data_IF_388506166868
#
_entry.id   IF_388506166868
#
_cell.length_a   1.000
_cell.length_b   1.000
_cell.length_c   1.000
_cell.angle_alpha   90.00
_cell.angle_beta   90.00
_cell.angle_gamma   90.00
#
_symmetry.space_group_name_H-M   'P 1'
#
loop_
_entity.id
_entity.type
_entity.pdbx_description
1 polymer ?
#
# COMPACT_ATOMS: atom_id res chain seq x y z
N UNK A 1 -7.93 17.97 -12.57
CA UNK A 1 -7.01 16.71 -12.42
C UNK A 1 -5.83 16.42 -13.33
N UNK A 2 -4.60 15.91 -12.82
CA UNK A 2 -3.19 15.87 -12.99
C UNK A 2 -2.63 14.69 -13.11
N UNK A 3 -1.70 14.33 -14.28
CA UNK A 3 -0.65 12.94 -14.20
C UNK A 3 0.80 13.59 -14.00
N UNK A 4 1.41 12.33 -13.23
CA UNK A 4 2.48 12.85 -12.45
C UNK A 4 3.50 11.95 -13.26
N UNK A 5 4.72 12.40 -13.94
CA UNK A 5 5.65 11.67 -14.58
C UNK A 5 7.01 11.61 -13.64
N UNK A 6 7.30 10.72 -13.73
CA UNK A 6 9.01 10.48 -12.91
C UNK A 6 9.74 9.75 -14.27
N UNK A 7 10.65 10.93 -15.00
CA UNK A 7 10.95 10.49 -16.33
C UNK A 7 12.70 10.25 -15.58
N UNK A 8 13.17 9.33 -16.18
CA UNK A 8 14.87 8.69 -15.22
C UNK A 8 15.55 9.53 -14.03
N UNK A 9 14.35 9.35 -13.28
CA UNK A 9 14.71 10.28 -12.24
C UNK A 9 15.60 9.66 -10.73
N UNK A 10 16.40 10.65 -10.58
CA UNK A 10 17.60 10.34 -9.34
C UNK A 10 17.57 10.98 -8.10
N UNK A 11 17.22 10.46 -7.16
CA UNK A 11 17.83 11.36 -5.80
C UNK A 11 18.58 10.96 -4.91
N UNK A 12 20.13 11.61 -4.43
CA UNK A 12 21.07 11.24 -3.93
C UNK A 12 20.99 12.08 -2.59
N UNK A 13 21.46 11.69 -1.39
CA UNK A 13 21.59 12.64 -0.14
C UNK A 13 22.96 12.31 -0.15
N UNK A 14 24.50 13.20 -0.55
CA UNK A 14 25.78 13.21 -0.19
C UNK A 14 26.06 12.01 -1.38
N UNK A 15 26.41 10.96 -0.86
CA UNK A 15 27.28 9.84 -1.97
C UNK A 15 25.70 8.93 -1.52
N UNK A 16 24.97 8.76 -1.09
CA UNK A 16 23.68 7.83 -0.81
C UNK A 16 22.97 7.95 -2.04
N UNK A 17 22.89 7.11 -3.14
CA UNK A 17 21.40 7.11 -4.07
C UNK A 17 20.41 6.72 -3.33
N UNK A 18 19.19 6.86 -3.39
CA UNK A 18 17.88 6.68 -2.43
C UNK A 18 17.28 6.53 -3.55
N UNK A 19 17.20 6.78 -4.83
CA UNK A 19 16.54 6.48 -6.01
C UNK A 19 17.23 6.70 -6.90
N UNK A 20 17.11 6.03 -8.48
CA UNK A 20 18.39 5.61 -9.31
C UNK A 20 17.46 5.55 -10.13
N UNK A 21 17.56 6.18 -11.58
CA UNK A 21 17.04 6.31 -12.68
C UNK A 21 15.57 5.41 -13.20
N UNK A 22 14.85 6.10 -12.16
CA UNK A 22 13.06 5.63 -11.97
C UNK A 22 12.13 6.17 -12.96
N UNK A 23 11.91 6.13 -13.68
CA UNK A 23 10.30 5.82 -14.47
C UNK A 23 9.34 5.56 -13.69
N UNK A 24 8.09 6.45 -13.73
CA UNK A 24 6.86 6.09 -13.21
C UNK A 24 6.01 7.09 -13.41
N UNK A 25 4.87 6.48 -13.78
CA UNK A 25 3.67 7.25 -14.64
C UNK A 25 2.43 7.27 -13.50
N UNK A 26 1.81 8.01 -12.44
CA UNK A 26 0.82 8.27 -12.12
C UNK A 26 -0.38 8.33 -12.70
N UNK A 27 -1.50 7.95 -12.76
CA UNK A 27 -2.52 8.50 -13.88
C UNK A 27 -3.38 9.22 -13.53
N UNK A 28 -3.87 10.55 -13.99
CA UNK A 28 -4.80 10.89 -13.51
C UNK A 28 -5.93 10.92 -13.25
N UNK A 29 -6.90 11.11 -12.12
CA UNK A 29 -7.89 10.61 -11.14
C UNK A 29 -7.91 9.62 -10.46
N UNK A 30 -7.01 8.86 -10.75
CA UNK A 30 -6.39 7.85 -9.57
C UNK A 30 -5.93 7.88 -7.79
N UNK A 31 -6.56 7.09 -7.43
CA UNK A 31 -5.82 6.70 -5.80
C UNK A 31 -4.62 5.81 -6.22
N UNK A 32 -3.12 6.69 -6.39
CA UNK A 32 -2.10 5.94 -6.06
C UNK A 32 -1.73 5.80 -4.40
N UNK A 33 -1.08 4.00 -4.24
CA UNK A 33 -0.50 3.97 -2.96
C UNK A 33 0.88 3.84 -3.46
N UNK A 34 1.89 4.82 -2.90
CA UNK A 34 2.84 4.00 -2.80
C UNK A 34 3.48 3.13 -1.44
N UNK A 35 3.77 2.18 -1.66
CA UNK A 35 4.19 1.14 -0.42
C UNK A 35 5.23 0.06 -0.74
N UNK A 36 5.82 -0.09 0.55
CA UNK A 36 6.93 -0.78 0.82
C UNK A 36 7.79 -0.63 2.12
N UNK A 37 8.83 -1.12 2.40
CA UNK A 37 9.44 -1.29 3.56
C UNK A 37 10.12 0.25 4.10
N UNK A 38 10.15 0.39 5.40
CA UNK A 38 10.46 1.82 5.89
C UNK A 38 11.99 1.88 4.89
N UNK A 39 12.01 3.70 4.56
CA UNK A 39 13.54 4.09 3.81
C UNK A 39 13.57 3.83 2.47
N UNK A 40 12.51 2.95 2.02
CA UNK A 40 12.72 2.41 0.21
C UNK A 40 12.35 3.62 -0.55
N UNK A 41 12.38 5.07 0.01
CA UNK A 41 12.07 6.03 -0.89
C UNK A 41 10.95 6.86 -0.90
N UNK A 42 9.70 6.01 -0.85
CA UNK A 42 8.30 6.81 -1.11
C UNK A 42 7.90 8.35 -0.68
N UNK A 43 8.57 8.24 0.53
CA UNK A 43 8.59 10.28 0.86
C UNK A 43 9.04 10.53 0.24
N UNK A 44 10.48 10.18 -0.25
CA UNK A 44 11.08 11.05 -1.15
C UNK A 44 10.53 10.93 -2.30
N UNK A 45 9.82 10.48 -3.04
CA UNK A 45 9.03 10.29 -4.28
C UNK A 45 8.07 11.51 -4.20
N UNK A 46 7.29 11.17 -3.13
CA UNK A 46 6.36 12.09 -2.89
C UNK A 46 6.88 13.84 -2.23
N UNK A 47 8.02 13.95 -1.58
CA UNK A 47 8.45 15.01 -1.53
C UNK A 47 9.14 16.24 -2.79
N UNK A 48 9.66 15.19 -3.81
CA UNK A 48 10.10 15.76 -5.20
C UNK A 48 8.79 16.14 -5.99
N UNK A 49 7.24 15.47 -5.76
CA UNK A 49 6.20 15.95 -6.62
C UNK A 49 5.81 17.29 -5.83
N UNK A 50 5.71 17.28 -4.26
CA UNK A 50 5.71 18.93 -3.31
C UNK A 50 6.01 19.40 -3.90
N UNK A 51 7.67 19.48 -4.13
CA UNK A 51 8.79 20.64 -4.66
C UNK A 51 9.27 20.78 -2.94
N UNK A 52 9.61 19.85 -2.60
CA UNK A 52 10.20 19.64 -1.16
C UNK A 52 11.59 18.70 -1.17
N UNK A 53 12.81 19.49 -1.83
CA UNK A 53 14.20 18.78 -2.43
C UNK A 53 13.93 18.09 -3.10
N UNK A 54 13.99 18.84 -4.54
CA UNK A 54 14.02 18.23 -6.55
C UNK A 54 15.23 17.14 -6.95
N UNK A 55 14.55 16.41 -7.47
CA UNK A 55 15.62 15.61 -7.91
C UNK A 55 17.18 16.15 -8.25
N UNK A 56 18.24 14.53 -8.35
CA UNK A 56 19.33 15.24 -8.35
C UNK A 56 19.28 14.91 -9.89
N UNK A 57 19.03 14.52 -10.69
CA UNK A 57 19.13 14.20 -11.72
C UNK A 57 17.40 13.96 -12.49
N UNK A 58 16.96 13.93 -13.93
CA UNK A 58 15.73 13.67 -14.50
C UNK A 58 14.87 14.46 -14.43
N UNK A 59 13.78 14.24 -14.75
CA UNK A 59 12.64 15.21 -14.60
C UNK A 59 11.64 14.85 -14.09
N UNK A 60 10.58 15.39 -13.20
CA UNK A 60 9.37 15.58 -12.54
C UNK A 60 8.07 16.21 -13.05
N UNK A 61 7.17 15.27 -14.41
CA UNK A 61 6.34 16.13 -14.70
C UNK A 61 4.91 16.31 -14.24
N UNK A 62 4.63 17.12 -14.52
CA UNK A 62 2.91 17.25 -14.15
C UNK A 62 1.85 17.88 -15.20
N UNK A 63 1.07 16.91 -15.90
CA UNK A 63 0.39 17.32 -17.06
C UNK A 63 1.56 17.59 -18.77
N UNK A 64 2.79 16.88 -18.28
CA UNK A 64 3.61 16.93 -19.50
C UNK A 64 4.50 18.23 -19.31
N UNK A 65 4.33 19.22 -18.13
CA UNK A 65 5.05 20.33 -17.98
C UNK A 65 5.69 20.15 -16.82
N UNK A 66 6.94 20.23 -16.72
CA UNK A 66 8.44 19.82 -16.25
C UNK A 66 8.36 21.19 -15.19
N UNK A 67 7.86 20.08 -13.73
CA UNK A 67 8.14 20.83 -12.41
C UNK A 67 9.19 20.42 -11.23
N UNK A 68 10.08 20.34 -11.71
CA UNK A 68 11.44 19.55 -11.27
C UNK A 68 12.03 20.73 -10.06
N UNK A 69 12.06 21.84 -10.71
CA UNK A 69 12.39 23.12 -9.71
C UNK A 69 11.74 24.17 -9.77
N UNK A 70 10.25 23.56 -9.74
CA UNK A 70 9.14 24.92 -9.65
C UNK A 70 8.96 24.90 -8.71
N UNK A 71 8.64 26.60 -8.04
CA UNK A 71 8.26 26.19 -6.27
C UNK A 71 7.21 25.71 -5.95
N UNK A 72 7.31 25.09 -4.43
CA UNK A 72 5.79 24.34 -4.11
C UNK A 72 4.70 25.16 -4.45
N UNK A 73 4.85 25.94 -3.88
CA UNK A 73 3.84 27.38 -3.95
C UNK A 73 2.97 27.15 -5.85
N UNK A 74 3.49 27.38 -6.47
CA UNK A 74 3.11 26.91 -8.18
C UNK A 74 2.85 25.79 -8.81
N UNK A 75 2.84 24.63 -7.40
CA UNK A 75 2.58 23.48 -8.16
C UNK A 75 0.86 22.66 -8.14
N UNK A 76 0.08 23.91 -7.56
CA UNK A 76 -1.15 23.30 -7.31
C UNK A 76 -1.14 22.13 -7.05
N UNK A 77 -0.60 21.83 -6.07
CA UNK A 77 -0.41 21.07 -5.28
C UNK A 77 -0.76 20.91 -3.36
N UNK A 78 -2.24 19.96 -2.62
CA UNK A 78 -2.03 20.11 -1.54
C UNK A 78 -1.24 18.81 -0.66
N UNK A 79 -0.49 18.64 0.19
CA UNK A 79 0.46 17.92 1.25
C UNK A 79 -0.32 17.55 2.77
N UNK A 80 -0.80 17.09 2.95
CA UNK A 80 -1.25 15.84 4.20
C UNK A 80 0.49 15.58 4.51
N UNK A 81 1.05 15.51 5.62
CA UNK A 81 2.31 15.03 6.25
C UNK A 81 1.28 14.34 7.53
N UNK A 82 2.69 13.42 8.06
CA UNK A 82 2.42 12.17 8.85
C UNK A 82 2.08 12.95 10.29
N UNK A 83 2.63 14.36 10.72
CA UNK A 83 2.10 14.73 11.83
C UNK A 83 1.25 16.13 11.60
N UNK A 84 0.50 15.99 10.67
CA UNK A 84 -0.47 16.59 10.15
C UNK A 84 -0.25 18.11 10.46
N UNK A 85 0.88 18.92 10.52
CA UNK A 85 1.46 20.52 10.58
C UNK A 85 -0.10 21.30 10.93
N UNK A 86 -0.85 21.17 11.22
CA UNK A 86 -1.39 21.82 11.87
C UNK A 86 -1.11 23.41 12.85
N UNK A 87 -1.70 24.14 13.05
CA UNK A 87 -0.95 25.19 13.36
C UNK A 87 -1.64 24.90 15.25
N UNK A 88 -1.26 24.88 16.35
CA UNK A 88 -2.04 24.25 17.42
C UNK A 88 -2.52 25.85 17.97
N UNK A 89 -1.98 26.60 18.11
CA UNK A 89 -2.39 28.16 18.52
C UNK A 89 -3.81 28.96 17.46
N UNK A 90 -3.76 28.45 16.54
CA UNK A 90 -5.08 28.82 15.95
C UNK A 90 -6.10 27.85 15.88
N UNK A 91 -7.49 28.38 16.18
CA UNK A 91 -8.50 27.49 15.72
C UNK A 91 -8.93 26.63 14.41
N UNK A 92 -9.86 25.28 14.40
CA UNK A 92 -10.14 24.66 13.34
C UNK A 92 -10.11 26.10 12.24
N UNK A 93 -11.28 26.95 12.56
CA UNK A 93 -11.32 27.97 11.28
C UNK A 93 -10.69 28.74 10.85
N UNK A 94 -9.37 29.07 11.69
CA UNK A 94 -8.63 29.73 11.35
C UNK A 94 -7.42 29.08 10.66
N UNK A 95 -7.21 27.61 11.23
CA UNK A 95 -6.03 26.34 10.25
C UNK A 95 -7.02 26.31 8.85
N UNK A 96 -8.16 25.76 8.43
CA UNK A 96 -8.90 25.81 7.21
C UNK A 96 -8.40 27.49 6.02
N UNK A 97 -8.91 28.42 6.66
CA UNK A 97 -9.32 29.77 6.05
C UNK A 97 -7.45 29.90 6.16
N UNK A 98 -6.40 29.77 6.84
CA UNK A 98 -4.68 29.98 6.28
C UNK A 98 -4.30 30.36 5.23
N UNK A 99 -4.41 28.98 4.04
CA UNK A 99 -3.68 28.71 2.89
C UNK A 99 -4.71 29.85 1.79
N UNK A 100 -6.00 30.11 2.33
CA UNK A 100 -6.81 31.28 1.39
C UNK A 100 -6.47 32.95 1.69
N UNK A 101 -6.26 32.92 2.86
CA UNK A 101 -5.50 34.46 3.23
C UNK A 101 -4.51 34.47 2.85
N UNK A 102 -3.41 33.57 2.81
CA UNK A 102 -2.18 33.77 2.15
C UNK A 102 -2.23 34.04 0.42
N UNK A 103 -3.30 33.14 -0.23
CA UNK A 103 -3.96 33.59 -1.72
C UNK A 103 -4.78 34.64 -1.69
N UNK A 104 -4.67 35.55 -0.82
CA UNK A 104 -5.71 36.74 -0.97
C UNK A 104 -7.23 36.58 -1.44
N UNK A 105 -7.93 35.29 -1.04
CA UNK A 105 -8.95 35.05 -1.44
C UNK A 105 -9.72 35.95 -0.51
N UNK A 106 -11.01 36.54 -1.46
CA UNK A 106 -11.82 37.55 -0.35
C UNK A 106 -12.50 37.22 0.81
N UNK A 107 -13.00 37.44 1.66
CA UNK A 107 -13.75 37.16 3.16
C UNK A 107 -14.96 36.15 2.77
N UNK A 108 -16.24 36.62 1.80
CA UNK A 108 -17.10 36.48 1.75
C UNK A 108 -16.84 34.89 1.17
N UNK A 109 -16.07 34.39 0.44
CA UNK A 109 -15.69 33.48 -0.24
C UNK A 109 -15.09 32.61 0.74
N UNK A 110 -13.71 32.79 1.45
CA UNK A 110 -13.26 32.22 2.49
C UNK A 110 -14.32 31.30 3.35
N UNK A 111 -15.27 32.57 3.92
CA UNK A 111 -16.10 31.74 4.98
C UNK A 111 -17.49 30.61 4.08
N UNK A 112 -17.56 31.48 2.67
CA UNK A 112 -17.96 29.85 1.58
C UNK A 112 -17.45 28.61 2.33
N UNK A 113 -16.43 28.52 1.66
CA UNK A 113 -15.73 27.19 1.38
C UNK A 113 -15.29 26.81 2.61
N UNK A 114 -14.78 27.37 3.69
CA UNK A 114 -14.38 26.81 4.98
C UNK A 114 -15.76 25.71 5.84
N UNK A 115 -16.67 26.85 5.43
CA UNK A 115 -18.54 25.83 6.09
C UNK A 115 -18.44 24.88 4.99
N UNK A 116 -18.35 25.01 3.62
CA UNK A 116 -18.61 23.78 2.84
C UNK A 116 -17.32 22.55 2.65
N UNK A 117 -16.25 23.09 3.27
CA UNK A 117 -15.29 21.66 3.74
C UNK A 117 -15.20 21.47 5.20
N UNK A 118 -15.35 22.25 6.06
CA UNK A 118 -15.49 21.82 7.35
C UNK A 118 -17.02 21.10 7.51
N UNK A 119 -17.59 20.86 6.67
CA UNK A 119 -19.33 20.24 6.74
C UNK A 119 -18.67 18.79 6.05
N UNK A 120 -18.10 18.88 4.78
CA UNK A 120 -17.66 17.79 4.10
C UNK A 120 -16.74 16.47 5.18
N UNK A 121 -15.90 17.22 6.50
CA UNK A 121 -14.71 16.30 7.18
C UNK A 121 -15.55 16.62 8.04
N UNK A 122 -16.96 16.97 8.97
CA UNK A 122 -17.56 16.71 9.64
C UNK A 122 -16.90 17.38 10.92
N UNK A 123 -17.09 18.50 10.76
CA UNK A 123 -15.91 19.73 11.35
C UNK A 123 -16.88 20.92 12.10
N UNK A 124 -17.69 20.74 11.68
CA UNK A 124 -18.49 21.97 11.40
C UNK A 124 -18.70 22.62 13.27
N UNK A 125 -18.85 21.65 13.69
CA UNK A 125 -19.34 22.08 15.44
C UNK A 125 -17.90 22.62 16.05
N UNK A 126 -17.22 22.41 15.71
CA UNK A 126 -15.99 22.75 15.95
C UNK A 126 -14.60 23.45 15.62
N UNK A 127 -15.49 24.08 14.48
CA UNK A 127 -14.93 25.63 13.94
C UNK A 127 -13.92 26.37 14.66
N UNK A 128 -14.96 27.05 15.86
CA UNK A 128 -14.54 27.85 17.03
C UNK A 128 -12.78 26.85 17.92
N UNK A 129 -12.82 25.85 18.22
CA UNK A 129 -11.85 24.88 18.84
C UNK A 129 -10.50 24.79 18.46
N UNK A 130 -9.87 24.91 19.59
CA UNK A 130 -8.06 24.76 19.39
C UNK A 130 -8.35 23.28 19.42
N UNK A 131 -7.11 23.07 18.12
CA UNK A 131 -6.27 21.37 17.99
C UNK A 131 -6.17 20.77 19.51
N UNK A 132 -5.45 21.23 19.92
CA UNK A 132 -5.00 20.82 21.45
C UNK A 132 -6.29 19.88 22.46
N UNK A 133 -7.77 20.68 21.66
CA UNK A 133 -9.30 19.74 22.98
C UNK A 133 -9.59 18.87 21.68
N UNK A 134 -8.85 18.49 20.68
CA UNK A 134 -9.67 17.42 19.59
C UNK A 134 -9.21 16.06 19.77
N UNK A 135 -10.00 15.58 19.34
CA UNK A 135 -9.39 13.69 19.30
C UNK A 135 -8.23 13.78 18.38
N UNK A 136 -6.88 12.35 18.04
CA UNK A 136 -6.11 12.48 16.53
C UNK A 136 -6.98 12.27 15.55
N UNK A 137 -7.80 11.81 15.20
CA UNK A 137 -9.22 11.68 14.10
C UNK A 137 -9.51 13.35 13.53
N UNK A 138 -10.49 14.23 14.58
CA UNK A 138 -10.39 15.66 14.47
C UNK A 138 -9.07 16.16 13.98
N UNK A 139 -7.81 16.58 14.15
CA UNK A 139 -7.07 17.07 14.02
C UNK A 139 -6.63 16.61 12.76
N UNK A 140 -6.56 14.85 12.34
CA UNK A 140 -6.31 14.35 11.16
C UNK A 140 -7.38 15.61 10.13
N UNK A 141 -9.00 15.78 10.56
CA UNK A 141 -9.92 16.33 9.71
C UNK A 141 -9.67 17.49 9.29
N UNK A 142 -8.86 18.05 9.95
CA UNK A 142 -8.37 19.63 9.56
C UNK A 142 -7.22 19.53 8.85
N UNK A 143 -6.21 18.87 8.66
CA UNK A 143 -5.44 18.79 7.94
C UNK A 143 -5.99 18.98 6.51
N UNK A 144 -7.09 17.52 6.30
CA UNK A 144 -7.92 17.36 5.12
C UNK A 144 -8.24 18.79 4.25
N UNK A 145 -8.92 19.11 5.37
CA UNK A 145 -10.01 20.33 5.08
C UNK A 145 -9.13 21.42 4.67
N UNK A 146 -7.77 21.71 5.38
CA UNK A 146 -6.99 22.97 5.11
C UNK A 146 -6.28 22.53 3.70
N UNK A 147 -6.05 20.86 3.25
CA UNK A 147 -5.53 20.85 1.89
C UNK A 147 -6.88 20.70 1.01
N UNK A 148 -8.16 20.44 1.24
CA UNK A 148 -9.23 20.07 0.33
C UNK A 148 -9.45 22.00 0.13
N UNK A 149 -9.40 23.23 1.09
CA UNK A 149 -10.14 24.20 0.73
C UNK A 149 -9.35 24.70 -0.57
N UNK A 150 -8.02 24.33 -0.49
CA UNK A 150 -7.21 25.03 -2.02
C UNK A 150 -6.99 24.69 -3.41
N UNK A 151 -8.66 23.18 -3.86
CA UNK A 151 -8.99 22.61 -4.41
C UNK A 151 -7.89 22.52 -5.66
N UNK A 152 -6.98 21.49 -4.40
CA UNK A 152 -5.41 21.07 -5.44
C UNK A 152 -5.84 20.26 -6.59
N UNK A 153 -5.44 20.17 -7.73
CA UNK A 153 -5.29 19.20 -8.66
C UNK A 153 -4.91 17.72 -8.33
N UNK A 154 -3.37 17.86 -7.26
CA UNK A 154 -2.82 16.73 -6.72
C UNK A 154 -3.28 16.69 -5.27
N UNK A 155 -3.65 15.49 -4.65
CA UNK A 155 -3.06 15.36 -3.12
C UNK A 155 -2.40 14.52 -3.03
N UNK A 156 -1.48 15.07 -2.02
CA UNK A 156 -0.21 14.22 -1.67
C UNK A 156 0.00 13.78 -0.08
N UNK A 157 -0.26 12.49 0.73
CA UNK A 157 -0.30 12.29 1.87
C UNK A 157 0.93 10.85 2.45
N UNK A 158 1.76 11.93 2.98
CA UNK A 158 2.35 11.22 3.67
C UNK A 158 2.25 10.23 5.01
N UNK A 159 2.06 8.64 4.94
CA UNK A 159 1.79 8.08 5.96
C UNK A 159 0.45 9.09 7.13
N UNK A 160 -0.60 9.45 6.45
CA UNK A 160 -1.81 10.24 7.53
C UNK A 160 -2.67 9.58 8.32
N UNK A 161 -2.25 7.94 8.40
CA UNK A 161 -3.22 6.91 9.17
C UNK A 161 -2.21 6.53 10.34
N UNK A 162 -0.90 6.82 10.15
CA UNK A 162 -0.32 5.71 11.04
C UNK A 162 -0.05 6.34 12.76
N UNK A 163 -0.42 7.78 12.93
CA UNK A 163 -0.96 7.68 14.43
C UNK A 163 -2.49 7.54 15.03
N UNK A 164 -2.88 6.38 14.60
CA UNK A 164 -4.22 6.54 14.99
C UNK A 164 -4.43 4.89 15.10
N UNK A 165 -5.29 5.42 16.47
CA UNK A 165 -5.55 3.67 16.71
C UNK A 165 -6.26 2.65 15.84
N UNK A 166 -6.52 1.75 15.87
CA UNK A 166 -7.24 0.76 14.47
C UNK A 166 -8.67 1.11 14.55
N UNK A 167 -9.25 1.29 15.58
CA UNK A 167 -11.04 1.59 15.16
C UNK A 167 -10.88 2.73 14.47
N UNK A 168 -9.97 4.05 14.57
CA UNK A 168 -10.07 5.12 13.89
C UNK A 168 -9.65 5.13 12.75
N UNK A 169 -8.56 4.35 12.25
CA UNK A 169 -7.60 4.10 11.23
C UNK A 169 -8.54 3.58 10.05
N UNK A 170 -9.66 2.74 10.35
CA UNK A 170 -10.88 1.92 9.54
C UNK A 170 -11.52 3.09 9.14
N UNK A 171 -12.03 3.80 10.00
CA UNK A 171 -13.07 4.95 9.67
C UNK A 171 -12.37 5.86 9.22
N UNK A 172 -11.28 6.39 9.10
CA UNK A 172 -10.85 7.32 7.90
C UNK A 172 -10.01 6.85 6.73
N UNK A 173 -10.01 5.39 6.80
CA UNK A 173 -9.63 4.97 5.66
C UNK A 173 -10.80 5.11 4.56
N UNK A 174 -12.13 4.74 5.23
CA UNK A 174 -13.54 4.61 4.52
C UNK A 174 -13.87 5.65 4.12
N UNK A 175 -13.75 7.23 4.94
CA UNK A 175 -13.69 8.64 4.70
C UNK A 175 -12.40 9.10 3.59
N UNK A 176 -11.28 9.05 3.30
CA UNK A 176 -10.44 9.42 2.45
C UNK A 176 -10.82 8.36 0.83
N UNK A 177 -11.23 7.33 0.93
CA UNK A 177 -12.16 6.58 -0.16
C UNK A 177 -13.53 7.28 -0.55
N UNK A 178 -13.75 7.62 0.36
CA UNK A 178 -15.73 8.49 0.17
C UNK A 178 -14.56 9.85 -0.83
N UNK A 179 -13.78 10.54 -0.01
CA UNK A 179 -13.51 12.11 -0.24
C UNK A 179 -12.93 11.77 -1.96
N UNK A 180 -12.18 10.83 -2.41
CA UNK A 180 -11.42 10.42 -3.49
C UNK A 180 -12.67 10.31 -4.72
N UNK A 181 -13.86 9.32 -4.14
CA UNK A 181 -14.91 9.02 -5.01
C UNK A 181 -15.49 10.70 -5.28
N UNK A 182 -16.07 11.57 -4.62
CA UNK A 182 -16.70 13.05 -4.33
C UNK A 182 -15.70 13.60 -5.57
N UNK A 183 -14.06 14.13 -5.03
CA UNK A 183 -13.58 14.88 -5.49
C UNK A 183 -12.89 14.32 -6.75
N UNK A 184 -12.71 13.28 -7.27
CA UNK A 184 -12.45 12.48 -8.69
C UNK A 184 -10.83 13.46 -9.04
N UNK A 185 -9.90 14.01 -8.30
CA UNK A 185 -8.94 14.36 -8.26
C UNK A 185 -7.45 13.50 -7.85
N UNK A 186 -6.72 13.48 -8.87
CA UNK A 186 -5.38 12.99 -8.44
C UNK A 186 -5.27 12.64 -6.45
N UNK A 187 -5.00 11.26 -6.49
CA UNK A 187 -4.51 10.87 -4.86
C UNK A 187 -2.96 10.39 -4.95
N UNK A 188 -2.17 10.33 -4.26
CA UNK A 188 -0.63 10.04 -3.95
C UNK A 188 -0.71 9.61 -2.43
N UNK A 189 -0.97 8.38 -1.92
CA UNK A 189 -0.72 8.05 -0.51
C UNK A 189 0.34 7.56 -0.37
N UNK A 190 1.36 7.33 0.80
CA UNK A 190 2.14 6.99 1.31
C UNK A 190 1.83 5.97 2.04
N UNK A 191 2.44 4.45 2.20
CA UNK A 191 2.03 3.88 3.29
C UNK A 191 2.77 2.86 3.41
N UNK A 192 3.49 2.16 5.04
CA UNK A 192 4.42 0.80 4.96
C UNK A 192 3.06 -0.17 5.50
N UNK A 193 1.78 0.33 5.25
CA UNK A 193 0.55 -0.64 5.69
C UNK A 193 -0.28 -1.56 4.52
N UNK A 194 0.03 -2.41 3.97
CA UNK A 194 -0.37 -3.60 3.22
C UNK A 194 -1.95 -3.64 3.11
N UNK A 195 -2.61 -3.15 4.47
CA UNK A 195 -3.91 -3.16 4.46
C UNK A 195 -4.59 -1.98 4.00
N UNK A 196 -3.87 -1.04 4.12
CA UNK A 196 -4.53 0.02 3.79
C UNK A 196 -4.29 0.30 2.05
N UNK A 197 -3.22 -0.28 1.68
CA UNK A 197 -3.09 0.11 -0.06
C UNK A 197 -4.11 -1.11 -0.85
N UNK A 198 -4.00 -1.93 -0.26
CA UNK A 198 -5.04 -3.27 -0.55
C UNK A 198 -6.38 -2.77 -0.54
N UNK A 199 -6.88 -2.11 0.45
CA UNK A 199 -8.36 -1.71 0.46
C UNK A 199 -9.01 -0.03 -0.42
N UNK A 200 -8.04 1.15 -0.69
CA UNK A 200 -7.99 1.98 -1.00
C UNK A 200 -7.52 2.58 -2.32
N UNK A 201 -6.46 1.64 -2.75
CA UNK A 201 -6.14 1.92 -4.24
C UNK A 201 -6.65 1.61 -5.16
N UNK A 202 -6.58 2.34 -6.73
CA UNK A 202 -6.77 1.81 -7.59
C UNK A 202 -5.34 1.05 -8.48
N UNK A 203 -4.07 1.66 -7.83
CA UNK A 203 -3.18 1.31 -8.32
C UNK A 203 -2.02 1.59 -7.35
N UNK A 204 -1.20 0.39 -7.39
CA UNK A 204 0.03 -0.16 -6.11
C UNK A 204 1.25 0.13 -6.68
N UNK A 205 2.01 0.67 -6.27
CA UNK A 205 3.28 0.72 -6.49
C UNK A 205 3.96 0.28 -5.17
N UNK A 206 4.43 -0.76 -5.38
CA UNK A 206 5.62 -1.32 -4.58
C UNK A 206 6.77 -1.01 -4.55
N UNK A 207 7.55 -0.55 -3.76
CA UNK A 207 8.71 -0.34 -3.57
C UNK A 207 9.79 -1.10 -3.16
N UNK A 208 11.00 -1.15 -3.19
CA UNK A 208 11.96 -1.82 -2.70
C UNK A 208 13.34 -1.08 -2.86
N UNK A 209 14.09 -0.26 -1.78
CA UNK A 209 15.27 -0.04 -1.85
C UNK A 209 15.47 0.97 -3.37
N UNK A 210 14.60 1.97 -3.71
CA UNK A 210 14.60 3.00 -4.31
C UNK A 210 13.99 2.62 -5.85
N UNK A 211 13.44 1.05 -5.83
CA UNK A 211 13.26 0.40 -7.45
C UNK A 211 12.07 0.09 -6.75
N UNK A 212 10.94 0.18 -7.89
CA UNK A 212 9.82 -0.26 -8.20
C UNK A 212 10.10 -1.77 -8.79
N UNK A 213 9.54 -2.81 -7.50
CA UNK A 213 9.26 -4.01 -7.65
C UNK A 213 7.81 -4.69 -8.27
N UNK A 214 6.50 -3.91 -8.40
CA UNK A 214 5.45 -4.18 -8.90
C UNK A 214 4.67 -2.72 -9.13
N UNK A 215 3.83 -2.47 -10.53
CA UNK A 215 2.82 -1.50 -10.40
C UNK A 215 1.75 -2.10 -10.66
N UNK A 216 0.71 -1.86 -10.20
CA UNK A 216 -0.67 -2.89 -10.88
C UNK A 216 -2.08 -2.51 -9.72
N UNK A 217 -3.16 -2.60 -10.21
CA UNK A 217 -4.49 -3.07 -9.41
C UNK A 217 -3.78 -3.94 -7.91
N UNK A 218 -4.87 -3.44 -7.39
CA UNK A 218 -4.54 -4.29 -5.59
C UNK A 218 -5.13 -5.97 -6.10
N UNK A 219 -6.06 -6.21 -7.02
CA UNK A 219 -5.65 -8.06 -7.62
C UNK A 219 -5.25 -7.83 -7.99
N UNK A 220 -5.08 -7.39 -8.96
CA UNK A 220 -3.51 -8.09 -9.98
C UNK A 220 -2.01 -8.07 -9.01
N UNK A 221 -1.56 -7.21 -7.87
CA UNK A 221 -0.70 -7.54 -7.35
C UNK A 221 -0.79 -8.47 -6.18
N UNK A 222 -2.17 -8.70 -5.66
CA UNK A 222 -2.31 -9.68 -4.87
C UNK A 222 -2.73 -11.12 -5.98
N UNK A 223 -2.78 -11.37 -6.94
CA UNK A 223 -3.36 -12.90 -7.40
C UNK A 223 -2.36 -13.03 -8.53
N UNK A 224 -1.60 -12.05 -9.28
CA UNK A 224 -0.42 -12.47 -9.66
C UNK A 224 0.93 -11.44 -9.63
N UNK A 225 1.61 -11.64 -8.56
CA UNK A 225 2.74 -10.99 -8.54
C UNK A 225 3.85 -11.33 -9.35
N UNK A 226 4.97 -10.32 -9.76
CA UNK A 226 6.25 -10.55 -10.63
C UNK A 226 6.74 -10.67 -9.94
N UNK A 227 7.15 -11.17 -8.73
CA UNK A 227 7.94 -11.83 -8.34
C UNK A 227 7.73 -12.38 -6.80
N UNK A 228 9.10 -12.92 -6.31
CA UNK A 228 8.69 -13.19 -4.92
C UNK A 228 9.02 -12.53 -3.92
N UNK A 229 9.50 -11.69 -3.74
CA UNK A 229 9.16 -10.35 -2.79
C UNK A 229 7.62 -9.97 -2.80
N UNK A 230 7.63 -9.27 -3.88
CA UNK A 230 6.06 -8.71 -4.17
C UNK A 230 5.04 -10.23 -3.50
N UNK A 231 4.65 -10.94 -3.77
CA UNK A 231 4.30 -12.05 -3.16
C UNK A 231 4.68 -12.33 -1.39
N UNK A 232 5.67 -12.16 -0.92
CA UNK A 232 5.45 -12.18 0.46
C UNK A 232 5.76 -10.85 1.13
N UNK A 233 5.98 -9.70 0.48
CA UNK A 233 5.46 -8.45 0.76
C UNK A 233 3.91 -8.20 1.20
N UNK A 234 2.93 -8.51 0.10
CA UNK A 234 1.20 -8.22 0.04
C UNK A 234 0.91 -9.89 0.30
N UNK A 235 -0.36 -9.54 1.55
CA UNK A 235 -0.78 -10.46 2.35
C UNK A 235 -0.06 -10.78 3.45
N UNK A 236 -1.48 -11.27 4.49
CA UNK A 236 -1.09 -11.35 6.08
C UNK A 236 -2.20 -13.12 6.16
N UNK A 237 -1.24 -13.55 6.61
CA UNK A 237 0.21 -14.27 6.82
C UNK A 237 0.80 -14.03 5.06
N UNK A 238 2.20 -13.67 4.84
CA UNK A 238 2.66 -13.94 3.43
C UNK A 238 2.43 -15.07 2.87
N UNK A 239 2.81 -14.87 1.27
CA UNK A 239 3.24 -16.12 0.50
C UNK A 239 3.91 -17.21 1.62
N UNK A 240 3.29 -18.33 1.09
CA UNK A 240 4.60 -19.28 1.48
C UNK A 240 5.67 -19.48 -0.02
N UNK A 241 6.62 -19.65 0.57
CA UNK A 241 8.07 -19.52 -0.44
C UNK A 241 8.87 -20.78 -0.05
N UNK A 242 8.65 -21.95 -0.59
CA UNK A 242 9.80 -22.89 -0.61
C UNK A 242 10.51 -23.22 -1.42
N UNK A 243 11.98 -23.37 -1.18
CA UNK A 243 12.73 -24.09 -2.28
C UNK A 243 12.44 -24.72 -2.76
N UNK A 244 12.68 -25.27 -4.53
CA UNK A 244 12.35 -26.27 -5.41
C UNK A 244 13.70 -26.59 -6.39
N UNK A 245 14.74 -27.16 -5.99
CA UNK A 245 15.73 -26.93 -6.51
C UNK A 245 16.27 -25.45 -6.38
N UNK A 246 16.83 -25.07 -7.95
CA UNK A 246 17.61 -23.81 -8.48
C UNK A 246 15.72 -22.35 -7.75
N UNK A 247 14.45 -23.29 -8.35
CA UNK A 247 13.80 -22.45 -8.30
C UNK A 247 12.77 -22.37 -7.04
N UNK A 248 11.84 -21.54 -7.05
CA UNK A 248 11.09 -21.59 -6.20
C UNK A 248 9.81 -22.34 -6.19
N UNK A 249 9.22 -22.48 -5.12
CA UNK A 249 7.10 -22.88 -5.40
C UNK A 249 6.86 -21.74 -4.27
N UNK A 250 5.65 -21.14 -4.47
CA UNK A 250 4.90 -20.04 -3.87
C UNK A 250 3.25 -20.62 -3.82
N UNK A 251 2.66 -20.17 -2.72
CA UNK A 251 1.58 -20.70 -2.54
C UNK A 251 0.26 -19.62 -1.38
N UNK A 252 -0.39 -19.05 -1.45
CA UNK A 252 -1.25 -18.36 -0.56
C UNK A 252 -1.35 -19.34 0.37
N UNK A 253 -1.06 -18.80 1.84
CA UNK A 253 -1.64 -19.34 3.36
C UNK A 253 -3.06 -19.76 3.34
N UNK A 254 -4.07 -19.12 2.35
CA UNK A 254 -6.17 -19.78 2.44
C UNK A 254 -5.71 -20.54 1.33
N UNK A 255 -5.17 -21.01 0.42
CA UNK A 255 -5.18 -22.08 -0.53
C UNK A 255 -4.78 -23.05 0.02
N UNK A 256 -4.56 -23.83 1.13
CA UNK A 256 -3.96 -24.76 1.78
C UNK A 256 -4.55 -25.21 2.14
N UNK A 257 -5.08 -26.65 2.09
CA UNK A 257 -6.47 -27.30 2.43
C UNK A 257 -5.73 -28.26 3.48
N UNK A 258 -6.38 -28.05 4.45
CA UNK A 258 -5.46 -28.90 5.67
C UNK A 258 -6.67 -30.49 5.87
N UNK A 259 -6.13 -31.39 5.78
CA UNK A 259 -7.06 -32.68 6.02
C UNK A 259 -6.08 -33.68 6.81
N UNK A 260 -6.74 -34.96 6.79
CA UNK A 260 -6.43 -36.11 7.48
C UNK A 260 -5.70 -37.05 6.48
N UNK A 261 -6.22 -37.08 5.27
CA UNK A 261 -5.39 -37.17 3.49
C UNK A 261 -5.29 -36.04 2.74
N UNK A 262 -4.68 -36.56 2.08
CA UNK A 262 -4.62 -35.59 0.52
C UNK A 262 -5.61 -35.55 0.02
N UNK A 263 -5.73 -34.17 -0.89
CA UNK A 263 -6.70 -33.55 -1.05
C UNK A 263 -6.70 -34.40 -2.97
N UNK A 264 -7.73 -35.03 -3.34
CA UNK A 264 -7.96 -35.60 -4.58
C UNK A 264 -7.55 -34.47 -6.09
N UNK A 265 -6.46 -34.95 -6.68
CA UNK A 265 -6.20 -33.81 -7.83
C UNK A 265 -4.88 -33.08 -7.09
N UNK A 266 -4.56 -32.95 -5.99
CA UNK A 266 -3.94 -31.79 -5.42
C UNK A 266 -2.25 -32.50 -5.83
N UNK A 267 -1.51 -31.54 -7.00
CA UNK A 267 -0.36 -31.70 -7.15
C UNK A 267 0.26 -31.56 -5.52
N UNK A 268 0.42 -30.38 -4.78
CA UNK A 268 1.29 -30.53 -3.78
C UNK A 268 0.57 -31.39 -2.49
N UNK A 269 1.03 -32.16 -1.79
CA UNK A 269 0.52 -32.85 -0.94
C UNK A 269 2.29 -33.20 -0.36
N UNK A 270 1.59 -32.78 1.54
CA UNK A 270 2.79 -32.57 2.25
C UNK A 270 2.06 -33.16 3.87
N UNK A 271 3.10 -33.94 4.76
CA UNK A 271 2.75 -34.45 6.21
C UNK A 271 3.20 -32.96 6.52
N UNK A 272 2.53 -32.24 7.89
CA UNK A 272 3.07 -31.80 8.83
C UNK A 272 2.36 -31.48 10.18
N UNK A 273 3.02 -31.07 10.81
CA UNK A 273 2.90 -30.79 12.33
C UNK A 273 2.89 -29.65 12.49
N UNK A 274 0.96 -29.33 13.76
CA UNK A 274 0.76 -27.75 13.83
C UNK A 274 1.61 -27.55 15.28
N UNK A 275 2.76 -26.52 14.76
CA UNK A 275 3.37 -26.13 15.75
C UNK A 275 2.32 -24.52 16.61
N UNK A 276 1.60 -23.85 16.41
CA UNK A 276 1.24 -22.73 16.51
C UNK A 276 -0.57 -22.68 15.90
N UNK A 277 -1.44 -22.68 16.77
CA UNK A 277 -2.72 -22.06 16.21
C UNK A 277 -3.39 -21.16 17.29
N UNK A 278 -3.52 -19.67 16.44
CA UNK A 278 -4.27 -18.46 16.62
C UNK A 278 -5.69 -18.59 16.21
N UNK A 279 -5.99 -18.49 16.59
CA UNK A 279 -8.39 -18.10 16.83
C UNK A 279 -8.12 -16.36 16.42
N UNK A 280 -8.58 -15.98 15.05
CA UNK A 280 -8.71 -14.39 15.10
C UNK A 280 -10.34 -14.16 14.69
N UNK A 281 -10.79 -15.17 15.37
CA UNK A 281 -12.26 -14.85 15.32
C UNK A 281 -12.90 -15.62 14.02
N UNK A 282 -13.02 -14.37 12.82
CA UNK A 282 -13.47 -15.28 11.59
C UNK A 282 -12.91 -16.44 10.93
N UNK A 283 -11.77 -16.65 11.08
CA UNK A 283 -10.56 -17.48 10.75
C UNK A 283 -9.53 -17.91 11.74
N UNK A 284 -8.70 -19.10 11.50
CA UNK A 284 -7.51 -19.43 12.11
C UNK A 284 -6.28 -19.70 11.49
N UNK A 285 -5.45 -19.37 11.93
CA UNK A 285 -3.81 -19.08 11.48
C UNK A 285 -3.27 -20.56 12.37
N UNK A 286 -2.61 -21.15 11.43
CA UNK A 286 -1.71 -21.87 11.88
C UNK A 286 -0.34 -21.98 11.42
N UNK A 287 0.46 -22.04 12.25
CA UNK A 287 2.50 -22.27 11.74
C UNK A 287 2.08 -23.75 11.82
N UNK A 288 2.72 -24.86 10.79
CA UNK A 288 2.81 -25.79 10.41
C UNK A 288 4.35 -26.18 10.11
N UNK A 289 5.00 -27.13 10.91
CA UNK A 289 6.52 -28.01 10.57
C UNK A 289 5.78 -29.02 9.91
N UNK A 290 7.26 -28.83 8.68
CA UNK A 290 6.66 -29.62 7.27
C UNK A 290 8.22 -29.76 6.66
N UNK A 291 8.66 -30.96 7.75
CA UNK A 291 10.45 -31.29 7.61
C UNK A 291 11.17 -29.87 7.72
N UNK A 292 12.27 -29.48 7.14
CA UNK A 292 13.23 -28.60 7.93
C UNK A 292 12.36 -26.96 7.54
N UNK A 293 11.37 -27.25 6.94
CA UNK A 293 10.56 -25.71 6.67
C UNK A 293 8.99 -25.69 7.47
N UNK A 294 8.70 -24.38 7.93
CA UNK A 294 7.53 -23.85 8.30
C UNK A 294 7.21 -23.22 7.81
N UNK A 295 5.31 -23.39 7.63
CA UNK A 295 4.82 -22.50 6.90
C UNK A 295 3.40 -22.10 7.40
N UNK A 296 2.77 -21.20 6.81
CA UNK A 296 1.76 -20.42 7.16
C UNK A 296 0.35 -21.05 7.19
N UNK A 297 -0.71 -21.29 7.58
CA UNK A 297 -1.54 -21.56 6.90
C UNK A 297 -3.11 -20.87 7.60
N UNK A 298 -3.92 -20.01 6.68
CA UNK A 298 -5.16 -19.70 7.33
C UNK A 298 -6.14 -20.49 6.78
N UNK A 299 -6.91 -20.60 8.14
CA UNK A 299 -8.86 -21.42 7.32
C UNK A 299 -9.62 -20.79 8.09
N UNK A 300 -10.93 -21.03 7.43
CA UNK A 300 -12.25 -21.03 8.22
C UNK A 300 -11.96 -21.77 8.76
N UNK A 301 -11.83 -23.11 8.78
CA UNK A 301 -12.03 -24.24 9.71
C UNK A 301 -11.25 -24.15 11.03
N UNK A 302 -11.54 -24.42 12.64
CA UNK A 302 -10.56 -24.48 13.56
C UNK A 302 -10.84 -25.97 14.09
N UNK A 303 -11.13 -26.84 13.02
CA UNK A 303 -11.14 -28.40 13.50
C UNK A 303 -9.98 -28.53 14.01
N UNK A 304 -8.55 -28.39 13.60
CA UNK A 304 -7.30 -28.86 13.67
C UNK A 304 -6.70 -28.15 15.37
N UNK A 305 -5.97 -29.01 15.88
CA UNK A 305 -5.42 -28.40 17.30
C UNK A 305 -4.07 -28.51 17.01
N UNK A 306 -3.55 -27.54 18.41
CA UNK A 306 -2.07 -27.65 18.42
C UNK A 306 -1.67 -28.90 19.08
N UNK A 307 -0.32 -29.10 18.51
CA UNK A 307 0.07 -30.37 18.17
C UNK A 307 -0.45 -32.24 17.79
N UNK A 308 -0.99 -31.84 16.63
CA UNK A 308 -1.18 -32.58 15.52
C UNK A 308 -0.82 -32.42 14.28
N UNK A 309 -0.85 -33.83 13.36
CA UNK A 309 -0.51 -34.38 12.50
C UNK A 309 -1.62 -33.97 11.34
N UNK A 310 -0.98 -33.47 10.42
CA UNK A 310 -2.43 -32.91 9.42
C UNK A 310 -1.04 -32.98 8.02
N UNK A 311 -2.14 -33.29 6.86
CA UNK A 311 -1.94 -33.14 5.31
C UNK A 311 -2.22 -32.07 4.84
N UNK A 312 -1.23 -31.47 4.47
CA UNK A 312 -1.59 -30.40 3.55
C UNK A 312 -1.69 -30.54 1.99
N UNK A 313 -2.74 -29.87 1.25
CA UNK A 313 -2.75 -30.13 0.04
C UNK A 313 -2.97 -28.50 -0.59
N UNK A 314 -2.70 -28.31 -1.99
CA UNK A 314 -2.56 -27.35 -2.59
C UNK A 314 -2.46 -27.45 -3.91
N UNK A 315 -4.12 -27.01 -4.76
CA UNK A 315 -4.16 -27.45 -6.35
C UNK A 315 -3.47 -26.56 -7.27
N UNK A 316 -3.24 -27.54 -8.53
CA UNK A 316 -2.25 -26.74 -9.53
C UNK A 316 -2.68 -24.96 -9.74
N UNK A 317 -3.70 -24.75 -9.63
CA UNK A 317 -3.87 -23.39 -9.99
C UNK A 317 -3.98 -22.21 -8.86
N UNK A 318 -3.54 -22.77 -7.72
CA UNK A 318 -2.96 -22.24 -6.53
C UNK A 318 -1.57 -21.73 -6.41
N UNK A 319 -0.98 -22.83 -7.32
CA UNK A 319 0.77 -22.27 -6.99
C UNK A 319 1.58 -21.70 -7.90
N UNK A 320 2.28 -21.04 -7.45
CA UNK A 320 3.17 -19.78 -7.54
C UNK A 320 4.38 -20.50 -8.01
N UNK A 321 5.27 -20.34 -8.99
CA UNK A 321 6.85 -20.65 -9.62
C UNK A 321 7.50 -19.22 -9.79
N UNK A 322 8.75 -19.30 -9.22
CA UNK A 322 9.81 -18.50 -8.90
C UNK A 322 10.90 -19.05 -9.61
N UNK A 323 11.61 -18.15 -10.13
CA UNK A 323 13.02 -18.54 -10.82
C UNK A 323 14.18 -18.66 -9.69
N UNK A 324 15.56 -18.56 -9.79
CA UNK A 324 16.37 -18.86 -9.01
C UNK A 324 16.49 -16.70 -8.99
N UNK A 325 16.08 -16.10 -9.49
CA UNK A 325 16.05 -15.08 -9.11
C UNK A 325 15.16 -13.98 -8.56
N UNK A 326 13.86 -15.00 -8.01
CA UNK A 326 12.78 -14.77 -7.56
C UNK A 326 11.75 -13.77 -8.60
N UNK A 327 11.77 -14.11 -9.88
CA UNK A 327 11.00 -13.40 -11.28
C UNK A 327 9.56 -14.73 -11.07
N UNK A 328 8.54 -14.19 -11.55
CA UNK A 328 7.54 -14.95 -11.51
C UNK A 328 7.53 -15.52 -13.01
N UNK A 329 7.46 -17.07 -12.85
CA UNK A 329 7.64 -18.02 -14.04
C UNK A 329 6.14 -18.16 -14.12
N UNK A 330 5.38 -18.00 -15.04
CA UNK A 330 3.67 -17.92 -15.63
C UNK A 330 3.89 -18.88 -16.60
N UNK A 331 2.67 -19.67 -16.80
CA UNK A 331 2.06 -21.06 -18.21
C UNK A 331 2.47 -20.39 -19.28
N UNK A 332 2.50 -19.04 -19.75
CA UNK A 332 2.60 -18.52 -21.32
C UNK A 332 4.51 -18.11 -21.33
N UNK A 333 5.06 -18.63 -20.69
CA UNK A 333 6.58 -17.92 -20.38
C UNK A 333 7.31 -18.58 -20.88
N UNK A 334 7.11 -20.29 -20.45
CA UNK A 334 8.18 -21.26 -20.81
C UNK A 334 7.03 -22.85 -20.91
N UNK A 335 7.56 -23.47 -22.31
CA UNK A 335 6.82 -24.33 -22.82
C UNK A 335 6.69 -25.63 -22.32
N UNK A 336 7.52 -25.78 -20.86
CA UNK A 336 7.59 -27.18 -19.78
C UNK A 336 6.41 -26.70 -18.77
N UNK A 337 5.33 -25.22 -18.14
CA UNK A 337 5.04 -25.32 -17.11
C UNK A 337 4.66 -26.22 -16.29
N UNK A 338 4.42 -27.52 -16.81
CA UNK A 338 3.51 -28.55 -16.60
C UNK A 338 4.34 -29.43 -16.08
N UNK A 339 5.82 -29.36 -16.39
CA UNK A 339 7.00 -29.85 -14.98
C UNK A 339 7.11 -29.52 -14.00
N UNK A 340 6.73 -27.89 -14.03
CA UNK A 340 6.99 -27.55 -12.46
C UNK A 340 5.95 -27.76 -11.48
N UNK A 341 4.75 -28.29 -12.46
CA UNK A 341 3.55 -28.64 -10.88
C UNK A 341 3.95 -30.30 -10.78
N UNK A 342 4.70 -30.71 -11.90
CA UNK A 342 4.97 -32.05 -11.61
C UNK A 342 5.80 -32.15 -10.18
N UNK A 343 6.94 -31.06 -10.16
CA UNK A 343 8.31 -31.00 -9.76
C UNK A 343 7.60 -30.84 -8.06
N UNK A 344 6.60 -29.55 -8.29
CA UNK A 344 6.02 -29.30 -6.49
C UNK A 344 5.12 -30.56 -5.92
N UNK A 345 4.47 -31.66 -6.64
CA UNK A 345 4.47 -32.92 -5.99
C UNK A 345 5.92 -33.58 -5.57
N UNK A 346 6.67 -33.47 -5.94
CA UNK A 346 7.61 -33.92 -5.41
C UNK A 346 7.90 -35.52 -5.52
N UNK A 347 8.79 -36.31 -5.30
CA UNK A 347 8.75 -37.87 -5.31
C UNK A 347 8.28 -38.21 -4.69
N UNK A 348 6.78 -39.33 -5.03
CA UNK A 348 6.21 -39.56 -3.88
C UNK A 348 6.60 -40.58 -3.34
N UNK A 349 7.38 -40.87 -2.67
CA UNK A 349 8.40 -41.50 -1.66
C UNK A 349 9.09 -40.81 -0.57
N UNK A 350 7.94 -40.62 0.28
CA UNK A 350 7.90 -40.40 1.69
C UNK A 350 7.20 -40.97 2.74
#
# INVERSE_FOLDING_TARGET
MAEIQFVKVTKAFGSNKVIEDLDLTIQDGKFTVLVGASGCGKTTLLRMIAGIGPATSGHVLMDGKDITDLDPAKRDIAMVFQNYAIYPTMTVKENIEFGLKNRKVPKEEREKLIKEYAAVVGLTDYLDRKPGTLSGGQRQRIALARAMVKKPKVFLMDEPLSNLDAKLRVAMRTELIEMHNRLKTTFIYVTHDQTEAMAMADQIVLMDKGKIMQEASPEVIYHDPNNAFTAQFIGTPPMNILPMGEDKLGFRPERVQLGTQRLEGAPFARKGHILTREMLGSETTYKIQMGDEAIMVKSPDDTFQYDQDVVLSVRADDLYFFDKDGQRIRRGDVSNYDQYIQRAGGNNNA
#
